data_IF_662133759851
#
_entry.id   IF_662133759851
#
_cell.length_a   1.000
_cell.length_b   1.000
_cell.length_c   1.000
_cell.angle_alpha   90.00
_cell.angle_beta   90.00
_cell.angle_gamma   90.00
#
_symmetry.space_group_name_H-M   'P 1'
#
loop_
_entity.id
_entity.type
_entity.pdbx_description
1 polymer ?
#
# COMPACT_ATOMS: atom_id res chain seq x y z
N UNK A 1 -2.50 -5.85 -3.11
CA UNK A 1 -2.74 -6.10 -1.66
C UNK A 1 -3.22 -5.31 -1.03
N UNK A 2 -4.28 -5.80 0.27
CA UNK A 2 -5.43 -4.82 0.83
C UNK A 2 -5.30 -4.35 1.71
N UNK A 3 -5.10 -3.12 1.98
CA UNK A 3 -4.59 -2.32 3.59
C UNK A 3 -6.39 -2.20 3.85
N UNK A 4 -6.48 -2.32 5.53
CA UNK A 4 -7.55 -1.73 6.15
C UNK A 4 -6.51 -0.64 7.11
N UNK A 5 -7.25 0.60 7.39
CA UNK A 5 -7.04 1.33 8.71
C UNK A 5 -7.87 1.03 9.44
N UNK A 6 -7.31 0.67 10.62
CA UNK A 6 -8.13 0.16 12.33
C UNK A 6 -7.63 1.76 13.28
N UNK A 7 -8.61 1.86 13.82
CA UNK A 7 -9.05 2.57 15.09
C UNK A 7 -8.53 1.91 16.41
N UNK A 8 -8.11 2.90 17.17
CA UNK A 8 -7.63 2.72 18.64
C UNK A 8 -8.40 1.73 19.37
N UNK A 9 -9.70 1.71 19.22
CA UNK A 9 -10.48 0.94 19.86
C UNK A 9 -10.51 -0.57 18.98
N UNK A 10 -9.76 -0.83 17.70
CA UNK A 10 -9.79 -2.02 16.99
C UNK A 10 -10.80 -1.87 16.31
N UNK A 11 -11.96 -0.82 15.63
CA UNK A 11 -12.43 -0.71 14.43
C UNK A 11 -12.02 -0.53 13.02
N UNK A 12 -12.22 -1.44 12.17
CA UNK A 12 -11.77 -0.83 10.55
C UNK A 12 -12.53 0.37 9.92
N UNK A 13 -12.14 1.34 9.72
CA UNK A 13 -12.45 2.28 9.23
C UNK A 13 -12.39 2.29 7.80
N UNK A 14 -11.30 2.22 7.27
CA UNK A 14 -11.78 2.42 5.26
C UNK A 14 -10.24 1.38 4.98
N UNK A 15 -10.73 0.57 4.18
CA UNK A 15 -10.03 -0.78 3.13
C UNK A 15 -9.55 0.67 1.80
N UNK A 16 -8.16 -0.16 1.24
CA UNK A 16 -7.54 0.29 -0.31
C UNK A 16 -7.01 -0.86 -0.45
N UNK A 17 -7.25 -1.23 -2.13
CA UNK A 17 -6.43 -1.92 -2.79
C UNK A 17 -5.02 -0.93 -3.39
N UNK A 18 -3.82 -1.62 -3.04
CA UNK A 18 -2.63 -0.82 -3.02
C UNK A 18 -1.65 -1.77 -4.21
N UNK A 19 -1.16 -1.19 -4.79
CA UNK A 19 0.70 -1.75 -5.67
C UNK A 19 1.26 -1.68 -5.13
N UNK A 20 2.04 -2.82 -5.31
CA UNK A 20 3.68 -2.26 -4.64
C UNK A 20 4.31 -2.91 -5.57
N UNK A 21 5.68 -2.61 -5.96
CA UNK A 21 6.95 -2.69 -6.56
C UNK A 21 8.24 -2.32 -5.92
N UNK A 22 8.87 -3.88 -5.48
CA UNK A 22 10.29 -4.34 -4.53
C UNK A 22 11.10 -4.24 -5.78
N UNK A 23 12.21 -3.34 -5.23
CA UNK A 23 13.49 -3.57 -6.15
C UNK A 23 14.24 -4.41 -4.65
N UNK A 24 15.08 -5.15 -4.82
CA UNK A 24 15.46 -6.26 -4.45
C UNK A 24 17.03 -6.01 -4.69
N UNK A 25 18.07 -5.81 -3.92
CA UNK A 25 19.67 -5.81 -4.04
C UNK A 25 20.15 -7.37 -2.94
N UNK A 26 20.82 -7.77 -3.61
CA UNK A 26 21.67 -9.54 -2.33
C UNK A 26 22.97 -8.32 -1.98
N UNK A 27 22.95 -7.62 -0.59
CA UNK A 27 24.24 -7.46 -0.22
C UNK A 27 24.66 -8.77 0.97
N UNK A 28 25.62 -8.50 1.55
CA UNK A 28 26.10 -9.24 2.57
C UNK A 28 25.27 -10.63 2.59
N UNK A 29 24.93 -11.51 1.72
CA UNK A 29 24.45 -12.63 1.64
C UNK A 29 22.90 -12.40 2.19
N UNK A 30 22.23 -11.32 2.29
CA UNK A 30 21.19 -11.07 2.23
C UNK A 30 20.24 -10.02 1.31
N UNK A 31 18.98 -10.42 0.57
CA UNK A 31 18.22 -9.47 0.40
C UNK A 31 17.94 -8.44 0.81
N UNK A 32 17.62 -7.46 0.56
CA UNK A 32 17.60 -5.96 1.18
C UNK A 32 16.77 -5.62 0.22
N UNK A 33 15.76 -4.26 0.63
CA UNK A 33 14.87 -3.64 -0.26
C UNK A 33 15.88 -2.35 -0.60
N UNK A 34 16.38 -1.93 -1.67
CA UNK A 34 16.54 -1.35 -2.18
C UNK A 34 15.96 -0.14 -2.80
N UNK A 35 14.61 -0.19 -3.54
CA UNK A 35 13.46 0.63 -3.64
C UNK A 35 12.67 0.01 -3.27
N UNK A 36 11.60 0.94 -3.00
CA UNK A 36 10.25 0.62 -2.75
C UNK A 36 9.63 1.32 -3.61
N UNK A 37 8.60 1.33 -4.25
CA UNK A 37 7.25 2.08 -5.00
C UNK A 37 5.75 1.85 -4.56
N UNK A 38 4.81 2.72 -3.74
CA UNK A 38 3.28 1.74 -3.54
C UNK A 38 2.58 2.96 -4.25
N UNK A 39 1.44 2.52 -4.72
CA UNK A 39 0.16 3.32 -5.45
C UNK A 39 -0.77 2.49 -5.47
N UNK A 40 -2.02 3.82 -4.94
CA UNK A 40 -3.43 3.50 -4.79
C UNK A 40 -4.26 4.12 -5.81
N UNK A 41 -5.13 2.99 -6.80
CA UNK A 41 -6.20 3.86 -7.74
C UNK A 41 -6.54 5.12 -6.95
N UNK A 42 -6.81 5.53 -8.32
CA UNK A 42 -7.64 6.99 -8.10
C UNK A 42 -8.88 7.17 -8.93
N UNK A 43 -9.91 7.63 -8.68
CA UNK A 43 -10.83 8.03 -9.76
C UNK A 43 -10.44 9.63 -10.51
N UNK A 44 -11.05 9.04 -11.63
CA UNK A 44 -10.51 10.34 -12.92
C UNK A 44 -10.56 11.31 -12.76
N UNK A 45 -12.17 11.10 -12.13
CA UNK A 45 -13.08 12.38 -12.41
C UNK A 45 -12.85 13.39 -11.64
N UNK A 46 -12.66 13.12 -9.98
CA UNK A 46 -12.50 13.70 -8.75
C UNK A 46 -11.22 13.65 -8.46
N UNK A 47 -10.04 13.20 -9.15
CA UNK A 47 -8.92 12.97 -8.65
C UNK A 47 -8.84 12.44 -7.29
N UNK A 48 -9.83 11.73 -6.90
CA UNK A 48 -9.48 11.29 -4.98
C UNK A 48 -9.33 9.87 -5.50
N UNK A 49 -8.33 9.02 -3.81
CA UNK A 49 -8.14 8.05 -3.97
C UNK A 49 -9.26 7.08 -3.88
N UNK A 50 -9.56 5.78 -4.49
CA UNK A 50 -10.41 4.79 -3.94
C UNK A 50 -10.54 3.94 -3.10
N UNK A 51 -11.03 4.15 -2.43
CA UNK A 51 -11.36 3.21 -0.95
C UNK A 51 -12.47 2.37 -0.65
N UNK A 52 -12.15 0.82 -0.36
CA UNK A 52 -13.60 0.14 0.12
C UNK A 52 -14.00 0.18 1.25
N UNK A 53 -15.16 0.28 1.76
CA UNK A 53 -15.44 -0.17 2.83
C UNK A 53 -15.48 -1.24 4.01
#
# INVERSE_FOLDING_TARGET
MTFAGISAEGERLRAMTRRFTLCLEKKDDAWKISHEHSSLPIDMETGKGIFTS
#
